data_IF_148304784429
#
_entry.id   IF_148304784429
#
_cell.length_a   1.000
_cell.length_b   1.000
_cell.length_c   1.000
_cell.angle_alpha   90.00
_cell.angle_beta   90.00
_cell.angle_gamma   90.00
#
_symmetry.space_group_name_H-M   'P 1'
#
loop_
_entity.id
_entity.type
_entity.pdbx_description
1 polymer ?
#
# COMPACT_ATOMS: atom_id res chain seq x y z
N UNK A 1 5.10 -14.58 2.98
CA UNK A 1 4.95 -13.36 3.50
C UNK A 1 6.22 -12.94 2.85
N UNK A 2 6.51 -11.59 2.46
CA UNK A 2 7.40 -11.23 1.72
C UNK A 2 9.00 -11.29 2.41
N UNK A 3 10.00 -11.43 1.68
CA UNK A 3 11.53 -11.62 2.37
C UNK A 3 11.64 -9.93 3.00
N UNK A 4 12.25 -10.71 4.22
CA UNK A 4 12.17 -8.69 4.64
C UNK A 4 13.57 -7.98 4.36
N UNK A 5 13.78 -7.06 3.15
CA UNK A 5 14.21 -5.92 2.41
C UNK A 5 14.41 -4.65 2.90
N UNK A 6 14.15 -4.54 4.73
CA UNK A 6 13.95 -3.59 5.67
C UNK A 6 13.85 -2.29 4.83
N UNK A 7 15.01 -1.60 4.13
CA UNK A 7 14.78 0.06 3.35
C UNK A 7 13.33 -0.06 2.45
N UNK A 8 12.96 -1.53 1.67
CA UNK A 8 12.39 -1.38 0.86
C UNK A 8 10.89 -1.10 1.50
N UNK A 9 10.91 -2.15 2.72
CA UNK A 9 9.62 -1.92 3.60
C UNK A 9 9.39 -0.19 4.11
N UNK A 10 10.00 0.45 4.66
CA UNK A 10 9.60 1.79 4.95
C UNK A 10 9.39 2.62 3.88
N UNK A 11 9.73 2.77 2.59
CA UNK A 11 9.14 2.72 1.58
C UNK A 11 7.92 2.60 1.17
N UNK A 12 7.43 1.30 0.76
CA UNK A 12 6.38 0.72 0.76
C UNK A 12 5.20 1.22 1.92
N UNK A 13 5.72 1.32 3.26
CA UNK A 13 4.59 1.91 4.05
C UNK A 13 4.23 3.33 4.10
N UNK A 14 4.76 4.48 3.54
CA UNK A 14 5.45 5.44 3.66
C UNK A 14 4.47 5.67 2.42
N UNK A 15 4.24 5.24 1.58
CA UNK A 15 3.48 5.03 0.13
C UNK A 15 2.03 5.05 0.39
N UNK A 16 1.97 3.86 1.46
CA UNK A 16 0.50 3.57 1.59
C UNK A 16 -0.19 3.95 2.51
N UNK A 17 0.84 4.91 3.02
CA UNK A 17 0.12 5.93 4.38
C UNK A 17 -0.34 6.95 3.46
N UNK A 18 0.31 7.67 2.70
CA UNK A 18 -0.03 8.66 1.72
C UNK A 18 -1.32 8.56 1.34
N UNK A 19 -1.51 7.50 0.35
CA UNK A 19 -2.21 7.49 -0.37
C UNK A 19 -3.45 7.02 0.15
N UNK A 20 -3.59 6.30 1.50
CA UNK A 20 -4.87 6.03 2.76
C UNK A 20 -5.07 7.39 3.02
N UNK A 21 -4.29 8.51 3.29
CA UNK A 21 -4.61 9.74 3.95
C UNK A 21 -5.39 10.21 3.04
N UNK A 22 -4.83 10.30 1.24
CA UNK A 22 -5.48 11.40 0.39
C UNK A 22 -7.03 10.06 0.30
N UNK A 23 -7.50 8.87 0.27
CA UNK A 23 -8.76 8.04 0.34
C UNK A 23 -9.21 8.52 1.22
N UNK A 24 -8.63 8.83 2.47
CA UNK A 24 -9.51 9.44 4.12
C UNK A 24 -10.14 10.95 3.66
N UNK A 25 -9.61 11.57 2.79
CA UNK A 25 -9.77 12.97 2.59
C UNK A 25 -11.11 12.80 1.86
N UNK A 26 -11.07 12.34 0.77
CA UNK A 26 -11.73 12.37 -1.04
C UNK A 26 -13.05 11.23 -0.88
N UNK A 27 -12.51 10.39 0.06
CA UNK A 27 -13.83 9.38 -0.13
C UNK A 27 -13.80 8.15 1.28
N UNK A 28 -14.32 9.24 2.20
CA UNK A 28 -14.09 8.34 3.57
C UNK A 28 -15.02 7.64 4.34
N UNK A 29 -15.90 7.21 3.32
CA UNK A 29 -16.77 6.31 3.20
C UNK A 29 -16.28 5.00 2.08
N UNK A 30 -15.53 4.77 1.68
CA UNK A 30 -14.84 3.94 1.48
C UNK A 30 -13.46 3.04 2.02
N UNK A 31 -13.83 1.34 1.57
CA UNK A 31 -13.17 0.48 2.38
C UNK A 31 -11.61 0.54 1.50
N UNK A 32 -10.70 0.18 2.47
CA UNK A 32 -8.99 0.24 1.77
C UNK A 32 -8.92 -1.26 2.06
N UNK A 33 -7.82 -2.04 1.16
CA UNK A 33 -7.56 -3.10 1.86
C UNK A 33 -5.83 -2.88 1.40
N UNK A 34 -4.74 -2.71 2.15
CA UNK A 34 -3.22 -2.64 1.33
C UNK A 34 -2.77 -3.73 2.17
N UNK A 35 -1.29 -3.76 1.64
CA UNK A 35 -0.58 -5.25 1.85
C UNK A 35 0.19 -5.03 3.23
N UNK A 36 0.70 -3.72 3.81
CA UNK A 36 1.36 -3.29 4.05
C UNK A 36 0.08 -3.10 6.02
N UNK A 37 -0.74 -2.14 5.62
CA UNK A 37 -1.71 -2.44 7.21
C UNK A 37 -2.98 -2.93 6.94
N UNK A 38 -2.76 -3.78 5.55
CA UNK A 38 -3.98 -4.58 6.06
C UNK A 38 -5.72 -3.96 5.70
N UNK A 39 -6.26 -4.39 6.11
CA UNK A 39 -7.66 -3.60 5.78
C UNK A 39 -8.52 -2.43 6.79
N UNK A 40 -8.94 -1.64 6.32
CA UNK A 40 -9.96 -0.69 7.34
C UNK A 40 -10.80 0.19 6.02
N UNK A 41 -11.45 0.42 6.82
CA UNK A 41 -13.33 1.77 6.49
C UNK A 41 -14.12 0.78 6.05
N UNK A 42 -15.08 0.98 5.62
CA UNK A 42 -16.60 0.18 5.34
C UNK A 42 -16.85 0.81 4.17
N UNK A 43 -18.42 0.31 3.71
CA UNK A 43 -19.21 0.31 2.30
C UNK A 43 -19.05 -0.30 1.73
N UNK A 44 -19.40 0.55 0.39
CA UNK A 44 -19.47 -0.75 -0.81
C UNK A 44 -18.36 -0.69 -1.89
N UNK A 45 -17.49 0.33 -2.11
CA UNK A 45 -16.54 0.44 -2.31
C UNK A 45 -15.18 0.21 -2.07
N UNK A 46 -14.51 -0.65 -2.30
CA UNK A 46 -12.82 -1.10 -1.65
C UNK A 46 -11.61 -1.04 -2.76
N UNK A 47 -10.87 0.22 -2.16
CA UNK A 47 -9.42 0.05 -3.18
C UNK A 47 -8.36 -1.29 -2.42
N UNK A 48 -8.07 -1.12 -3.25
CA UNK A 48 -6.73 -2.52 -2.86
C UNK A 48 -5.69 -1.71 -3.02
N UNK A 49 -4.62 -1.42 -2.65
CA UNK A 49 -3.24 -1.10 -2.52
C UNK A 49 -2.10 -1.91 -2.59
N UNK A 50 -0.92 -1.66 -3.74
CA UNK A 50 0.23 -2.26 -3.48
C UNK A 50 0.82 -1.14 -3.64
N UNK A 51 1.69 -0.71 -2.70
CA UNK A 51 2.54 0.72 -3.10
C UNK A 51 3.90 -0.08 -4.17
N UNK A 52 4.35 -0.81 -3.79
CA UNK A 52 5.40 -1.23 -4.29
C UNK A 52 5.29 -3.13 -5.10
N UNK A 53 4.46 -2.78 -6.33
CA UNK A 53 4.18 -3.86 -6.54
C UNK A 53 6.38 -4.37 -7.58
N UNK A 54 6.21 -5.48 -7.04
CA UNK A 54 7.20 -6.01 -7.21
C UNK A 54 8.74 -6.39 -6.26
N UNK A 55 8.67 -6.78 -4.91
CA UNK A 55 9.71 -7.67 -4.38
C UNK A 55 10.56 -8.50 -5.63
N UNK A 56 10.25 -8.75 -6.43
CA UNK A 56 11.03 -8.92 -7.31
C UNK A 56 11.87 -8.28 -8.51
N UNK A 57 11.23 -6.97 -9.19
CA UNK A 57 11.98 -6.59 -9.94
C UNK A 57 13.03 -5.85 -9.66
N UNK A 58 12.51 -4.83 -8.41
CA UNK A 58 13.32 -3.74 -7.80
C UNK A 58 14.94 -4.22 -7.73
N UNK A 59 14.93 -5.71 -6.82
CA UNK A 59 16.27 -6.26 -6.22
C UNK A 59 17.15 -6.55 -8.09
N UNK A 60 16.65 -6.26 -9.09
CA UNK A 60 17.78 -6.47 -10.37
C UNK A 60 18.09 -5.10 -11.16
N UNK A 61 17.84 -4.00 -10.67
CA UNK A 61 18.52 -2.54 -11.02
C UNK A 61 17.94 -2.73 -12.64
N UNK A 62 16.68 -3.27 -13.00
CA UNK A 62 16.31 -2.68 -14.41
C UNK A 62 15.10 -1.46 -14.33
N UNK A 63 15.30 -0.60 -15.05
CA UNK A 63 14.78 0.73 -14.98
C UNK A 63 13.20 0.02 -15.53
#
# INVERSE_FOLDING_TARGET
TKPDLTPVTQVDRGDEEMVRARLGAARPADAVLGEEFGASGGGPVRWILDPIDGTKNYVRGVP
#
